data_IF_226066059692
#
_entry.id   IF_226066059692
#
_cell.length_a   1.000
_cell.length_b   1.000
_cell.length_c   1.000
_cell.angle_alpha   90.00
_cell.angle_beta   90.00
_cell.angle_gamma   90.00
#
_symmetry.space_group_name_H-M   'P 1'
#
loop_
_entity.id
_entity.type
_entity.pdbx_description
1 polymer ?
#
# COMPACT_ATOMS: atom_id res chain seq x y z
N UNK A 1 -6.21 29.53 -1.35
CA UNK A 1 -6.31 28.20 -0.59
C UNK A 1 -4.88 27.52 -0.08
N UNK A 2 -3.89 28.04 0.66
CA UNK A 2 -2.66 27.81 1.09
C UNK A 2 -2.52 25.76 1.00
N UNK A 3 -1.65 25.48 0.08
CA UNK A 3 -1.43 24.15 -0.04
C UNK A 3 -0.73 23.72 0.92
N UNK A 4 -1.37 23.42 2.37
CA UNK A 4 0.26 23.15 3.28
C UNK A 4 0.42 21.65 3.42
N UNK A 5 1.42 21.77 2.68
CA UNK A 5 2.35 20.22 2.51
C UNK A 5 2.10 19.70 4.06
N UNK A 6 1.22 18.71 4.24
CA UNK A 6 1.31 18.07 5.32
C UNK A 6 2.23 17.12 5.30
N UNK A 7 3.31 17.26 6.69
CA UNK A 7 3.99 16.21 7.16
C UNK A 7 3.08 14.92 7.22
N UNK A 8 3.48 13.75 6.45
CA UNK A 8 2.39 12.33 7.06
C UNK A 8 3.16 11.47 7.48
N UNK A 9 3.00 10.97 8.49
CA UNK A 9 3.44 10.04 9.16
C UNK A 9 2.86 8.48 9.22
N UNK A 10 3.68 7.30 8.39
CA UNK A 10 3.03 6.21 8.43
C UNK A 10 2.77 5.75 9.57
N UNK A 11 1.72 5.01 10.38
CA UNK A 11 1.49 3.79 11.56
C UNK A 11 1.46 2.91 10.96
N UNK A 12 1.56 1.94 10.91
CA UNK A 12 1.11 0.81 11.37
C UNK A 12 0.24 0.44 11.85
N UNK A 13 -1.00 0.35 11.83
CA UNK A 13 -2.43 -0.12 12.72
C UNK A 13 -2.38 -1.43 12.92
N UNK A 14 -1.78 -2.62 14.21
CA UNK A 14 -1.86 -3.44 14.48
C UNK A 14 -2.84 -4.20 14.57
N UNK A 15 -3.82 -3.57 14.95
CA UNK A 15 -5.40 -3.91 15.41
C UNK A 15 -6.26 -4.38 14.09
N UNK A 16 -5.95 -3.00 13.03
CA UNK A 16 -6.84 -3.44 11.83
C UNK A 16 -5.88 -3.73 10.35
N UNK A 17 -4.74 -4.10 11.19
CA UNK A 17 -4.12 -4.46 9.77
C UNK A 17 -3.70 -3.86 8.69
N UNK A 18 -3.12 -2.18 9.13
CA UNK A 18 -3.28 -1.36 7.94
C UNK A 18 -2.89 -0.21 8.27
N UNK A 19 -2.03 0.28 7.35
CA UNK A 19 -1.31 1.52 6.93
C UNK A 19 -2.27 2.76 7.99
N UNK A 20 -2.34 3.25 8.26
CA UNK A 20 -2.80 4.82 8.72
C UNK A 20 -1.70 5.73 8.57
N UNK A 21 -2.22 6.72 8.37
CA UNK A 21 -1.46 8.18 7.82
C UNK A 21 -1.66 8.98 9.26
N UNK A 22 -1.09 9.59 9.74
CA UNK A 22 -1.06 10.65 10.76
C UNK A 22 -0.15 11.57 10.47
N UNK A 23 -1.26 12.66 10.28
CA UNK A 23 -0.49 14.28 9.88
C UNK A 23 0.17 14.82 10.66
N UNK A 24 1.88 14.79 10.30
CA UNK A 24 2.73 15.32 11.70
C UNK A 24 2.67 16.68 12.11
N UNK A 25 1.92 17.34 11.45
CA UNK A 25 2.21 18.82 12.19
C UNK A 25 0.52 18.78 13.47
N UNK A 26 -0.30 18.10 12.85
CA UNK A 26 -1.45 17.77 14.00
C UNK A 26 -1.63 16.83 15.21
N UNK A 27 -0.65 15.50 14.65
CA UNK A 27 -1.29 14.72 15.55
C UNK A 27 -2.77 13.72 15.18
N UNK A 28 -3.26 14.15 14.29
CA UNK A 28 -4.35 13.84 13.84
C UNK A 28 -4.17 12.64 12.83
N UNK A 29 -5.68 11.45 12.78
CA UNK A 29 -5.23 10.64 11.54
C UNK A 29 -5.70 11.45 10.29
N UNK A 30 -5.10 11.34 9.54
CA UNK A 30 -5.47 11.91 8.42
C UNK A 30 -6.42 10.92 7.15
N UNK A 31 -7.60 11.34 7.39
CA UNK A 31 -9.07 10.71 7.21
C UNK A 31 -8.66 10.52 5.79
N UNK A 32 -9.42 9.02 5.62
CA UNK A 32 -9.05 8.21 3.63
C UNK A 32 -9.73 9.22 3.33
N UNK A 33 -10.23 10.51 3.31
CA UNK A 33 -11.10 10.94 2.54
C UNK A 33 -10.03 12.26 1.67
N UNK A 34 -8.84 12.40 2.31
CA UNK A 34 -7.94 13.82 2.35
C UNK A 34 -7.08 13.53 1.17
N UNK A 35 -6.65 12.21 0.75
CA UNK A 35 -5.75 11.98 -0.10
C UNK A 35 -6.03 11.81 -1.96
N UNK A 36 -5.58 12.48 -2.65
CA UNK A 36 -6.28 12.66 -4.16
C UNK A 36 -6.40 10.81 -4.52
N UNK A 37 -5.70 10.03 -4.39
CA UNK A 37 -5.19 8.43 -4.81
C UNK A 37 -6.58 7.76 -4.16
N UNK A 38 -6.79 8.13 -3.25
CA UNK A 38 -8.27 7.61 -2.22
C UNK A 38 -9.26 8.00 -2.74
N UNK A 39 -9.52 9.14 -3.18
CA UNK A 39 -10.40 9.67 -4.03
C UNK A 39 -11.38 9.00 -5.07
N UNK A 40 -9.67 8.88 -6.21
CA UNK A 40 -9.90 7.83 -7.71
C UNK A 40 -9.94 6.48 -7.09
N UNK A 41 -9.53 6.06 -6.31
CA UNK A 41 -10.10 4.69 -5.68
C UNK A 41 -11.21 4.35 -5.54
N UNK A 42 -11.95 5.28 -4.16
CA UNK A 42 -13.41 6.04 -4.05
C UNK A 42 -14.42 5.68 -5.38
N UNK A 43 -14.10 6.41 -6.32
CA UNK A 43 -14.90 6.71 -7.38
C UNK A 43 -14.45 5.72 -8.29
N UNK A 44 -13.43 4.76 -8.43
CA UNK A 44 -13.51 3.48 -8.79
C UNK A 44 -14.75 2.66 -8.12
N UNK A 45 -14.61 2.84 -7.14
CA UNK A 45 -15.52 1.88 -6.04
C UNK A 45 -17.29 1.70 -6.19
N UNK A 46 -17.21 3.20 -6.33
CA UNK A 46 -18.58 3.66 -6.50
C UNK A 46 -19.27 3.54 -8.11
N UNK A 47 -18.00 3.33 -8.72
CA UNK A 47 -18.45 2.93 -10.14
C UNK A 47 -18.67 1.32 -10.38
N UNK A 48 -18.52 0.66 -9.43
CA UNK A 48 -18.29 -0.85 -9.64
C UNK A 48 -17.17 -1.44 -9.95
N UNK A 49 -16.15 -0.70 -10.47
CA UNK A 49 -15.15 -1.20 -11.09
C UNK A 49 -13.99 -1.69 -10.30
N UNK A 50 -14.33 -3.05 -9.49
CA UNK A 50 -13.49 -3.52 -8.33
C UNK A 50 -12.71 -4.63 -9.54
N UNK A 51 -12.52 -4.49 -10.63
CA UNK A 51 -11.24 -5.27 -11.49
C UNK A 51 -10.37 -4.32 -11.64
N UNK A 52 -10.22 -2.97 -12.11
CA UNK A 52 -9.70 -2.06 -11.43
C UNK A 52 -8.31 -1.15 -10.75
N UNK A 53 -9.74 -1.80 -9.44
CA UNK A 53 -8.78 -1.63 -8.24
C UNK A 53 -7.53 -2.43 -8.13
N UNK A 54 -7.97 -3.73 -8.59
CA UNK A 54 -7.44 -4.72 -8.30
C UNK A 54 -5.74 -4.42 -9.21
N UNK A 55 -6.20 -4.30 -10.52
CA UNK A 55 -5.29 -3.87 -11.59
C UNK A 55 -4.31 -2.93 -10.93
N UNK A 56 -4.67 -1.51 -10.02
CA UNK A 56 -4.17 -0.80 -9.76
C UNK A 56 -3.76 -1.43 -8.25
N UNK A 57 -4.20 -2.22 -7.17
CA UNK A 57 -2.99 -3.14 -6.70
C UNK A 57 -2.15 -3.78 -6.44
N UNK A 58 -2.18 -4.50 -7.99
CA UNK A 58 -1.04 -5.31 -8.42
C UNK A 58 0.00 -3.84 -9.23
N UNK A 59 -0.09 -3.10 -9.63
CA UNK A 59 0.76 -2.12 -10.06
C UNK A 59 1.60 -1.67 -9.27
N UNK A 60 0.82 -1.45 -7.60
CA UNK A 60 1.45 -0.74 -6.67
C UNK A 60 2.66 -1.36 -6.05
N UNK A 61 2.23 -3.07 -6.35
CA UNK A 61 3.33 -3.75 -5.94
C UNK A 61 4.63 -4.40 -6.95
N UNK A 62 4.15 -4.40 -7.65
CA UNK A 62 4.95 -4.57 -8.68
C UNK A 62 6.21 -2.89 -8.67
N UNK A 63 5.78 -2.15 -8.29
CA UNK A 63 6.77 -0.70 -7.81
C UNK A 63 7.73 -1.12 -6.61
N UNK A 64 7.19 -1.83 -6.20
CA UNK A 64 7.99 -2.18 -4.65
C UNK A 64 9.10 -2.55 -4.27
N UNK A 65 9.43 -3.66 -5.79
CA UNK A 65 10.89 -4.44 -6.21
C UNK A 65 10.62 -4.90 -7.13
N UNK A 66 11.32 -5.04 -7.90
CA UNK A 66 11.86 -5.54 -9.31
C UNK A 66 12.41 -7.68 -9.20
N UNK A 67 12.73 -7.31 -8.07
CA UNK A 67 13.18 -8.84 -7.28
C UNK A 67 12.54 -9.02 -6.25
N UNK A 68 10.91 -9.66 -6.64
CA UNK A 68 10.05 -10.28 -5.45
C UNK A 68 10.77 -11.65 -5.27
N UNK A 69 10.54 -12.05 -4.43
CA UNK A 69 10.97 -13.26 -3.60
C UNK A 69 9.78 -14.28 -4.13
N UNK A 70 10.42 -15.81 -4.46
CA UNK A 70 9.36 -16.22 -4.67
C UNK A 70 7.80 -16.79 -4.38
N UNK A 71 7.60 -16.17 -3.11
CA UNK A 71 6.15 -16.41 -2.16
C UNK A 71 5.36 -14.85 -2.73
N UNK A 72 6.26 -13.74 -2.98
CA UNK A 72 5.66 -12.61 -3.35
C UNK A 72 5.03 -12.66 -4.65
N UNK A 73 5.46 -13.29 -5.73
CA UNK A 73 5.63 -13.27 -7.32
C UNK A 73 4.01 -14.68 -6.89
N UNK A 74 4.21 -15.66 -6.25
CA UNK A 74 2.74 -16.66 -6.31
C UNK A 74 1.56 -16.30 -5.84
N UNK A 75 1.51 -15.13 -4.97
CA UNK A 75 0.64 -14.01 -4.26
C UNK A 75 0.29 -13.04 -5.50
N UNK A 76 1.17 -12.32 -6.11
CA UNK A 76 0.95 -11.74 -7.13
C UNK A 76 0.10 -12.59 -8.86
N UNK A 77 0.78 -13.48 -8.87
CA UNK A 77 0.58 -14.45 -10.14
C UNK A 77 -1.29 -15.15 -9.66
N UNK A 78 -1.66 -15.35 -8.30
CA UNK A 78 -2.96 -15.52 -8.04
C UNK A 78 -3.83 -14.05 -8.04
N UNK A 79 -3.35 -12.95 -7.49
CA UNK A 79 -3.98 -11.93 -7.70
C UNK A 79 -4.27 -11.52 -9.29
N UNK A 80 -3.63 -11.76 -10.38
CA UNK A 80 -3.40 -11.35 -11.55
C UNK A 80 -4.39 -12.41 -12.24
N UNK A 81 -4.35 -13.57 -12.22
CA UNK A 81 -5.33 -14.65 -12.13
C UNK A 81 -7.08 -14.10 -11.46
N UNK A 82 -7.16 -13.80 -10.26
CA UNK A 82 -8.28 -13.13 -9.78
C UNK A 82 -9.18 -12.11 -10.70
N UNK A 83 -7.75 -11.21 -11.06
CA UNK A 83 -8.78 -10.07 -12.19
C UNK A 83 -8.54 -10.71 -13.43
N UNK A 84 -8.15 -11.90 -14.21
CA UNK A 84 -8.89 -12.49 -15.43
C UNK A 84 -10.09 -13.31 -15.18
N UNK A 85 -10.07 -14.36 -14.42
CA UNK A 85 -11.04 -15.13 -13.98
C UNK A 85 -12.35 -14.99 -13.23
N UNK A 86 -12.55 -13.96 -12.85
CA UNK A 86 -13.72 -13.15 -11.85
C UNK A 86 -13.63 -13.99 -10.80
N UNK A 87 -12.82 -14.20 -10.20
CA UNK A 87 -12.76 -15.41 -9.27
C UNK A 87 -13.72 -14.52 -7.75
N UNK A 88 -14.31 -15.75 -7.09
CA UNK A 88 -15.18 -15.18 -5.98
C UNK A 88 -14.69 -15.06 -4.90
N UNK A 89 -15.06 -14.01 -4.19
CA UNK A 89 -14.88 -12.95 -2.57
C UNK A 89 -14.22 -14.01 -1.89
N UNK A 90 -14.95 -16.18 -1.75
CA UNK A 90 -15.07 -16.34 -0.96
C UNK A 90 -13.59 -17.79 -1.23
N UNK A 91 -12.96 -17.46 -2.54
CA UNK A 91 -11.75 -18.16 -2.46
C UNK A 91 -10.07 -16.86 -2.36
N UNK A 92 -10.57 -15.90 -3.00
CA UNK A 92 -9.90 -14.43 -2.33
C UNK A 92 -9.96 -14.89 -0.54
N UNK A 93 -10.94 -14.63 0.16
CA UNK A 93 -10.95 -14.39 1.42
C UNK A 93 -9.73 -15.92 2.12
N UNK A 94 -9.84 -17.10 1.41
CA UNK A 94 -9.42 -18.51 1.67
C UNK A 94 -7.58 -18.18 1.76
N UNK A 95 -7.52 -17.79 0.26
CA UNK A 95 -6.18 -17.20 0.23
C UNK A 95 -5.74 -16.19 1.21
N UNK A 96 -6.56 -15.27 1.31
CA UNK A 96 -5.96 -13.94 2.36
C UNK A 96 -6.25 -14.48 4.03
N UNK A 97 -6.52 -15.02 4.02
CA UNK A 97 -6.47 -15.89 5.80
C UNK A 97 -5.41 -16.73 6.01
N UNK A 98 -5.24 -17.84 4.75
CA UNK A 98 -4.02 -18.36 4.56
C UNK A 98 -2.86 -17.55 4.68
N UNK A 99 -2.41 -16.32 4.41
CA UNK A 99 -1.34 -15.70 4.26
C UNK A 99 -1.31 -14.88 5.59
N UNK A 100 -2.32 -14.65 6.35
CA UNK A 100 -2.53 -14.01 7.67
C UNK A 100 -1.07 -14.01 9.01
N UNK A 101 -0.61 -15.58 8.84
CA UNK A 101 0.32 -15.38 10.22
C UNK A 101 1.74 -15.13 9.39
N UNK A 102 1.87 -15.39 7.84
CA UNK A 102 2.84 -14.44 7.25
C UNK A 102 2.97 -12.85 7.42
N UNK A 103 1.55 -12.38 7.09
CA UNK A 103 1.18 -10.74 7.43
C UNK A 103 2.11 -10.47 8.64
N UNK A 104 1.22 -11.20 9.66
CA UNK A 104 1.66 -10.97 11.21
C UNK A 104 3.05 -11.21 11.17
N UNK A 105 3.97 -11.61 10.89
CA UNK A 105 5.27 -11.92 11.27
C UNK A 105 6.24 -10.57 10.20
N UNK A 106 5.85 -10.38 9.27
CA UNK A 106 5.98 -9.64 8.34
C UNK A 106 5.75 -7.74 8.82
N UNK A 107 4.57 -7.68 9.46
CA UNK A 107 4.46 -6.71 10.15
C UNK A 107 5.21 -6.69 11.52
N UNK A 108 4.97 -7.54 12.58
CA UNK A 108 5.10 -7.28 13.77
C UNK A 108 6.74 -7.02 13.81
N UNK A 109 7.62 -8.18 13.23
CA UNK A 109 9.28 -8.30 12.93
C UNK A 109 9.65 -7.43 11.99
N UNK A 110 9.26 -7.32 10.36
CA UNK A 110 9.77 -7.12 9.81
C UNK A 110 10.01 -5.68 9.50
N UNK A 111 8.50 -5.02 9.38
CA UNK A 111 8.72 -3.30 9.63
C UNK A 111 8.82 -2.95 10.58
N UNK A 112 9.08 -3.47 12.00
CA UNK A 112 9.92 -2.70 12.56
C UNK A 112 11.39 -2.93 13.00
N UNK A 113 11.70 -3.87 12.25
CA UNK A 113 13.45 -3.91 12.21
C UNK A 113 13.65 -3.16 11.11
N UNK A 114 13.17 -2.39 10.38
CA UNK A 114 13.14 -1.52 8.82
C UNK A 114 13.60 -2.46 7.86
N UNK A 115 12.80 -3.75 7.89
CA UNK A 115 13.21 -4.50 6.59
C UNK A 115 12.04 -4.42 5.22
N UNK A 116 13.20 -3.57 4.33
CA UNK A 116 12.44 -3.44 3.07
C UNK A 116 11.73 -4.72 2.20
N UNK A 117 11.78 -5.29 2.86
CA UNK A 117 10.70 -6.94 2.02
C UNK A 117 9.45 -7.00 2.28
N UNK A 118 9.04 -6.41 4.32
CA UNK A 118 8.11 -6.18 5.12
C UNK A 118 7.08 -5.38 3.72
N UNK A 119 7.03 -4.21 3.68
CA UNK A 119 6.31 -3.69 2.20
C UNK A 119 6.10 -4.60 1.47
N UNK A 120 7.41 -5.09 1.10
CA UNK A 120 6.71 -5.97 -0.31
C UNK A 120 5.92 -6.90 -0.27
N UNK A 121 6.04 -7.72 0.84
CA UNK A 121 5.16 -9.44 1.47
C UNK A 121 3.79 -8.52 1.64
N UNK A 122 3.55 -7.39 2.65
CA UNK A 122 1.94 -6.54 2.46
C UNK A 122 1.53 -6.48 1.07
N UNK A 123 2.16 -5.35 0.55
CA UNK A 123 1.55 -5.33 -0.43
C UNK A 123 1.30 -6.53 -1.45
N UNK A 124 1.70 -7.48 -2.09
CA UNK A 124 1.52 -8.64 -2.34
C UNK A 124 0.36 -8.98 -2.08
N UNK A 125 -0.32 -9.37 -0.79
CA UNK A 125 -1.04 -9.59 0.13
C UNK A 125 -2.29 -8.69 -0.16
N UNK A 126 -2.40 -7.41 -0.41
CA UNK A 126 -3.61 -7.03 -0.49
C UNK A 126 -3.90 -7.27 -2.07
N UNK A 127 -3.18 -7.54 -2.85
CA UNK A 127 -3.82 -7.68 -3.77
C UNK A 127 -4.79 -8.97 -4.04
N UNK A 128 -4.61 -9.80 -3.15
CA UNK A 128 -5.71 -10.67 -2.80
C UNK A 128 -6.78 -10.46 -2.10
N UNK A 129 -6.99 -9.07 -1.64
CA UNK A 129 -7.48 -8.90 -0.75
C UNK A 129 -9.33 -8.89 -1.13
N UNK A 130 -10.10 -9.47 -0.35
CA UNK A 130 -11.19 -9.59 -0.64
C UNK A 130 -12.25 -8.66 -0.81
N UNK A 131 -11.56 -7.28 -0.09
CA UNK A 131 -12.16 -5.91 -0.31
C UNK A 131 -11.17 -5.57 -1.36
N UNK A 132 -11.82 -5.15 -2.38
CA UNK A 132 -10.91 -4.49 -3.71
C UNK A 132 -10.33 -3.26 -3.65
N UNK A 133 -11.44 -2.50 -2.69
CA UNK A 133 -10.96 -1.31 -2.39
C UNK A 133 -10.54 -1.33 -1.50
N UNK A 134 -10.19 -1.94 -0.08
CA UNK A 134 -9.29 -1.67 0.92
C UNK A 134 -7.79 -1.91 0.37
N UNK A 135 -7.88 -2.93 -0.14
CA UNK A 135 -6.33 -3.70 -1.35
C UNK A 135 -6.17 -2.84 -1.94
N UNK A 136 -6.31 -1.92 -2.64
CA UNK A 136 -5.69 -0.55 -3.48
C UNK A 136 -5.30 0.23 -2.63
N UNK A 137 -6.25 0.34 -1.50
CA UNK A 137 -6.05 1.87 -0.09
C UNK A 137 -4.58 1.08 -0.02
N UNK A 138 -4.51 0.17 0.90
CA UNK A 138 -2.75 -0.52 1.53
C UNK A 138 -1.70 -0.79 0.72
N UNK A 139 -2.38 -1.30 -0.93
CA UNK A 139 -0.88 -1.79 -1.88
C UNK A 139 -0.71 0.11 -2.27
N UNK A 140 -1.24 1.06 -2.42
CA UNK A 140 -0.87 2.19 -2.61
C UNK A 140 0.27 2.80 -1.46
N UNK A 141 -0.32 2.78 -0.35
CA UNK A 141 0.36 3.15 1.52
C UNK A 141 1.82 2.17 1.47
N UNK A 142 1.90 0.99 1.05
CA UNK A 142 2.65 0.51 0.99
C UNK A 142 3.86 0.56 0.09
N UNK A 143 3.60 1.07 -1.26
CA UNK A 143 4.39 1.77 -2.27
C UNK A 143 4.87 3.05 -1.39
N UNK A 144 3.80 3.71 -0.92
CA UNK A 144 4.75 5.15 -0.68
C UNK A 144 5.95 4.75 0.47
N UNK A 145 5.13 4.05 1.46
CA UNK A 145 5.91 3.44 2.56
C UNK A 145 7.28 2.80 2.25
N UNK A 146 7.08 1.91 1.48
CA UNK A 146 8.56 1.46 0.78
C UNK A 146 9.30 2.52 0.01
N UNK A 147 9.01 3.60 -0.43
CA UNK A 147 9.60 4.49 -1.56
C UNK A 147 10.12 5.29 -0.26
N UNK A 148 9.68 5.81 0.88
CA UNK A 148 10.22 6.41 2.08
C UNK A 148 11.75 5.81 2.34
N UNK A 149 11.60 4.10 2.81
CA UNK A 149 12.55 3.27 3.25
C UNK A 149 13.48 3.34 2.17
N UNK A 150 13.95 3.41 1.03
CA UNK A 150 14.80 3.23 0.21
C UNK A 150 15.63 4.85 0.68
N UNK A 151 15.14 5.57 0.55
CA UNK A 151 15.55 7.27 0.68
C UNK A 151 16.41 7.28 1.80
N UNK A 152 16.24 6.66 3.04
CA UNK A 152 16.52 6.47 4.48
C UNK A 152 18.15 6.23 4.08
N UNK A 153 19.16 6.51 5.26
CA UNK A 153 20.29 6.20 5.23
C UNK A 153 20.13 4.52 5.85
N UNK A 154 20.87 3.54 5.91
CA UNK A 154 21.07 2.07 6.05
C UNK A 154 21.43 2.48 7.87
N UNK A 155 21.88 3.81 8.83
CA UNK A 155 22.13 4.00 9.66
C UNK A 155 20.86 4.32 10.91
N UNK A 156 19.69 4.55 10.12
CA UNK A 156 18.29 4.69 10.51
C UNK A 156 17.73 3.79 11.30
N UNK A 157 18.39 2.00 11.32
CA UNK A 157 18.13 0.78 10.83
C UNK A 157 17.12 0.73 12.72
N UNK A 158 18.18 1.65 13.57
CA UNK A 158 17.55 0.72 15.13
C UNK A 158 16.66 1.52 15.32
N UNK A 159 16.17 3.07 14.61
CA UNK A 159 14.64 3.51 15.09
C UNK A 159 13.47 2.81 14.62
N UNK A 160 12.79 1.67 15.34
CA UNK A 160 11.77 1.09 15.30
C UNK A 160 10.83 2.41 14.47
N UNK A 161 9.84 1.52 13.46
CA UNK A 161 9.16 2.46 12.88
C UNK A 161 7.82 3.09 13.58
N UNK A 162 7.69 3.46 15.34
CA UNK A 162 7.14 4.24 15.74
C UNK A 162 7.27 5.48 15.35
N UNK A 163 8.08 6.34 15.17
CA UNK A 163 8.55 7.69 14.43
C UNK A 163 9.31 7.39 13.23
N UNK A 164 8.72 7.30 12.13
CA UNK A 164 9.25 7.58 10.69
C UNK A 164 8.67 8.97 11.08
N UNK A 165 9.66 9.92 11.00
CA UNK A 165 9.44 11.59 11.22
C UNK A 165 9.76 11.51 9.59
N UNK A 166 8.81 11.98 9.06
CA UNK A 166 9.25 12.35 7.58
C UNK A 166 9.51 13.75 7.29
N UNK A 167 10.82 12.71 7.28
CA UNK A 167 12.67 13.68 6.90
C UNK A 167 12.56 13.50 5.93
N UNK A 168 11.65 12.85 4.91
CA UNK A 168 11.73 12.16 3.60
C UNK A 168 11.65 13.43 2.58
N UNK A 169 12.28 13.47 1.90
CA UNK A 169 12.12 14.68 0.80
C UNK A 169 10.68 14.88 0.40
N UNK A 170 10.17 15.99 0.78
CA UNK A 170 8.48 16.13 0.14
C UNK A 170 8.40 15.65 -1.63
N UNK A 171 9.58 15.94 -2.41
CA UNK A 171 9.21 15.54 -3.41
C UNK A 171 9.47 14.03 -4.19
N UNK A 172 10.08 13.22 -3.02
CA UNK A 172 9.72 11.99 -2.97
C UNK A 172 8.21 11.19 -3.14
N UNK A 173 7.54 11.75 -2.06
CA UNK A 173 6.14 11.51 -1.94
C UNK A 173 5.17 11.90 -2.78
N UNK A 174 5.60 13.43 -3.35
CA UNK A 174 4.88 14.21 -4.28
C UNK A 174 4.88 13.17 -5.83
N UNK A 175 6.23 12.62 -5.84
CA UNK A 175 6.34 12.00 -7.22
C UNK A 175 5.84 10.47 -7.21
N UNK A 176 5.65 9.94 -6.09
CA UNK A 176 4.55 8.37 -5.99
C UNK A 176 3.37 8.89 -6.44
N UNK A 177 2.89 9.80 -5.64
CA UNK A 177 1.65 10.13 -5.72
C UNK A 177 0.82 10.63 -6.75
N UNK A 178 1.76 11.25 -7.53
CA UNK A 178 1.70 11.83 -9.25
C UNK A 178 1.72 10.31 -10.04
N UNK A 179 2.92 9.47 -9.82
CA UNK A 179 2.54 8.08 -10.75
C UNK A 179 1.54 7.69 -10.57
N UNK A 180 0.92 7.31 -9.02
CA UNK A 180 -0.38 6.70 -8.39
C UNK A 180 -1.59 7.26 -9.40
N UNK A 181 -1.77 8.60 -9.63
CA UNK A 181 -2.67 9.07 -10.06
C UNK A 181 -2.59 9.35 -11.35
N UNK A 182 -1.67 9.19 -12.17
CA UNK A 182 -1.65 8.81 -13.54
C UNK A 182 -1.99 7.42 -13.73
N UNK A 183 -1.61 6.64 -13.15
CA UNK A 183 -2.27 5.06 -13.42
C UNK A 183 -3.24 4.83 -13.46
N UNK A 184 -3.95 6.04 -12.59
CA UNK A 184 -5.19 5.69 -12.59
C UNK A 184 -6.11 6.07 -13.29
N UNK A 185 -5.71 7.14 -14.10
CA UNK A 185 -6.36 8.23 -14.77
C UNK A 185 -6.02 7.31 -16.41
N UNK A 186 -5.00 6.36 -16.43
CA UNK A 186 -4.93 5.60 -17.63
C UNK A 186 -5.74 4.45 -17.10
N UNK A 187 -6.16 3.79 -16.52
CA UNK A 187 -6.75 2.68 -16.07
C UNK A 187 -8.14 2.86 -16.38
N UNK A 188 -8.22 3.91 -15.96
CA UNK A 188 -9.82 4.59 -16.36
C UNK A 188 -10.52 4.76 -17.64
N UNK A 189 -9.06 5.11 -18.52
CA UNK A 189 -9.23 5.30 -20.05
C UNK A 189 -9.19 3.77 -20.39
N UNK A 190 -8.81 2.97 -20.32
CA UNK A 190 -8.01 1.57 -21.02
C UNK A 190 -9.86 0.85 -20.96
#
# INVERSE_FOLDING_TARGET
>A
MNKRNKNLIYIYDTDHQKIIMIDGETGERVREDDDKVTGLLKYLHEQGRSRLLRKFAVWCTRQINEDLKPIQKKILDLAEKAIHEDVESEELNELYEETEGTAVAADTVGLRQGSRSAPAYLAARECINPDALEGAIQAARFHRLWKEMQDQPEEFSDKALKEIRAASDQDTLKNVTEQQTDRLLDLMNE
#
